data_IF_369195737338
#
_entry.id   IF_369195737338
#
_cell.length_a   1.000
_cell.length_b   1.000
_cell.length_c   1.000
_cell.angle_alpha   90.00
_cell.angle_beta   90.00
_cell.angle_gamma   90.00
#
_symmetry.space_group_name_H-M   'P 1'
#
loop_
_entity.id
_entity.type
_entity.pdbx_description
1 polymer ?
#
# COMPACT_ATOMS: atom_id res chain seq x y z
N UNK A 1 31.07 -1.69 0.81
CA UNK A 1 30.27 -0.52 0.40
C UNK A 1 29.29 -0.43 -0.26
N UNK A 2 28.03 -1.37 0.37
CA UNK A 2 26.94 -1.49 -0.89
C UNK A 2 25.48 -0.77 0.16
N UNK A 3 24.88 -0.08 -0.68
CA UNK A 3 24.14 1.06 0.07
C UNK A 3 24.53 2.70 0.68
N UNK A 4 24.98 3.31 -0.98
CA UNK A 4 25.02 4.40 -0.97
C UNK A 4 23.60 4.64 -1.79
N UNK A 5 22.07 4.60 -1.07
CA UNK A 5 20.86 5.35 -1.53
C UNK A 5 21.11 6.77 -1.58
N UNK A 6 20.98 7.05 -2.65
CA UNK A 6 21.09 8.70 -3.22
C UNK A 6 20.49 9.46 -2.18
N UNK A 7 20.69 10.71 -1.57
CA UNK A 7 19.65 11.36 -0.61
C UNK A 7 18.23 11.42 -1.14
N UNK A 8 18.26 12.32 -2.25
CA UNK A 8 17.19 12.19 -2.94
C UNK A 8 16.19 10.93 -3.02
N UNK A 9 16.67 9.70 -3.56
CA UNK A 9 15.81 8.47 -3.58
C UNK A 9 15.26 8.29 -2.10
N UNK A 10 16.31 8.08 -1.17
CA UNK A 10 16.02 7.81 0.66
C UNK A 10 14.49 8.71 1.12
N UNK A 11 15.07 9.80 0.60
CA UNK A 11 13.67 11.21 0.81
C UNK A 11 12.49 10.43 0.29
N UNK A 12 12.35 10.52 -0.77
CA UNK A 12 11.30 10.11 -2.05
C UNK A 12 10.56 8.62 -1.25
N UNK A 13 11.57 7.62 -0.61
CA UNK A 13 10.85 6.59 0.31
C UNK A 13 10.28 6.72 1.09
N UNK A 14 10.69 7.38 1.98
CA UNK A 14 10.50 8.18 3.02
C UNK A 14 8.88 8.51 2.73
N UNK A 15 9.12 9.75 2.20
CA UNK A 15 7.69 10.55 1.84
C UNK A 15 6.58 9.32 0.98
N UNK A 16 6.77 8.87 0.17
CA UNK A 16 5.96 7.83 -0.01
C UNK A 16 5.28 6.32 0.93
N UNK A 17 6.25 6.11 2.04
CA UNK A 17 5.75 5.24 3.01
C UNK A 17 4.57 6.27 3.82
N UNK A 18 5.78 7.01 4.51
CA UNK A 18 4.97 8.10 5.13
C UNK A 18 3.14 8.34 4.70
N UNK A 19 2.90 9.42 3.48
CA UNK A 19 1.78 9.54 2.44
C UNK A 19 0.68 8.32 2.06
N UNK A 20 1.46 6.95 1.91
CA UNK A 20 0.89 5.98 1.42
C UNK A 20 0.21 5.12 2.64
N UNK A 21 1.05 5.02 3.76
CA UNK A 21 0.83 4.51 5.51
C UNK A 21 -0.50 5.39 5.28
N UNK A 22 -0.53 6.45 5.42
CA UNK A 22 -1.45 7.42 6.01
C UNK A 22 -3.13 7.50 5.09
N UNK A 23 -2.97 7.45 3.72
CA UNK A 23 -3.77 7.25 2.74
C UNK A 23 -4.05 6.37 2.91
N UNK A 24 -3.91 4.64 3.13
CA UNK A 24 -4.19 3.41 3.39
C UNK A 24 -5.48 3.50 4.57
N UNK A 25 -4.85 4.34 5.74
CA UNK A 25 -5.35 3.75 6.95
C UNK A 25 -7.03 4.72 6.33
N UNK A 26 -6.60 5.99 6.25
CA UNK A 26 -8.11 7.15 5.70
C UNK A 26 -8.35 5.87 4.70
N UNK A 27 -8.46 5.61 4.21
CA UNK A 27 -8.98 4.80 2.87
C UNK A 27 -10.05 3.56 3.15
N UNK A 28 -9.21 3.22 4.44
CA UNK A 28 -9.62 1.91 5.02
C UNK A 28 -10.57 2.07 5.74
N UNK A 29 -10.77 3.32 6.53
CA UNK A 29 -12.07 3.60 7.23
C UNK A 29 -13.08 4.19 6.53
N UNK A 30 -12.56 4.63 5.12
CA UNK A 30 -13.52 5.16 3.96
C UNK A 30 -14.56 4.13 3.77
N UNK A 31 -13.78 3.23 3.01
CA UNK A 31 -14.02 2.13 2.36
C UNK A 31 -14.66 0.86 2.64
N UNK A 32 -14.25 0.53 3.88
CA UNK A 32 -15.13 -0.53 4.79
C UNK A 32 -15.10 -1.30 4.20
N UNK A 33 -14.08 -2.37 3.66
CA UNK A 33 -13.67 -3.64 2.67
C UNK A 33 -13.84 -4.53 3.58
N UNK A 34 -14.28 -5.30 3.16
CA UNK A 34 -14.76 -7.23 3.64
C UNK A 34 -13.27 -7.56 3.18
N UNK A 35 -13.24 -8.75 3.89
CA UNK A 35 -11.82 -9.60 3.64
C UNK A 35 -12.76 -10.92 3.63
N UNK A 36 -11.86 -11.85 2.82
CA UNK A 36 -12.48 -13.29 2.10
C UNK A 36 -12.82 -14.07 3.29
N UNK A 37 -11.49 -13.81 4.12
CA UNK A 37 -11.90 -15.10 5.17
C UNK A 37 -12.70 -15.05 6.13
N UNK A 38 -12.96 -13.91 6.41
CA UNK A 38 -14.43 -14.31 6.93
C UNK A 38 -15.68 -13.91 6.27
N UNK A 39 -15.34 -13.22 5.00
CA UNK A 39 -16.64 -12.96 4.01
C UNK A 39 -17.38 -14.05 3.99
N UNK A 40 -16.47 -15.44 3.89
CA UNK A 40 -16.89 -16.66 3.17
C UNK A 40 -18.04 -17.37 4.08
N UNK A 41 -17.94 -17.28 5.11
CA UNK A 41 -18.76 -17.47 6.15
C UNK A 41 -19.96 -16.59 6.72
N UNK A 42 -19.97 -15.28 6.34
CA UNK A 42 -20.94 -14.57 6.50
C UNK A 42 -22.07 -14.36 5.23
N UNK A 43 -21.46 -14.89 4.38
CA UNK A 43 -22.24 -14.36 2.84
C UNK A 43 -23.60 -15.00 2.49
N UNK A 44 -24.27 -14.42 2.15
CA UNK A 44 -25.68 -15.44 1.65
C UNK A 44 -25.28 -15.99 0.04
N UNK A 45 -24.61 -15.91 -0.24
CA UNK A 45 -24.06 -16.26 -2.05
C UNK A 45 -24.23 -17.29 -2.31
N UNK A 46 -23.75 -18.53 -1.17
CA UNK A 46 -23.99 -20.07 -1.06
C UNK A 46 -25.08 -20.45 -0.57
N UNK A 47 -26.20 -19.38 -0.19
CA UNK A 47 -27.28 -19.87 0.15
C UNK A 47 -27.28 -21.56 1.40
N UNK A 48 -28.07 -22.30 0.88
CA UNK A 48 -27.91 -23.44 1.72
C UNK A 48 -26.89 -24.83 1.22
N UNK A 49 -26.33 -24.13 0.44
CA UNK A 49 -24.63 -25.19 -0.53
C UNK A 49 -23.93 -24.92 1.12
N UNK A 50 -23.07 -25.71 1.18
CA UNK A 50 -21.69 -25.80 1.90
C UNK A 50 -20.88 -24.78 1.23
N UNK A 51 -20.55 -23.70 1.87
CA UNK A 51 -19.07 -22.38 1.82
C UNK A 51 -17.92 -22.91 1.49
N UNK A 52 -16.87 -22.92 0.72
CA UNK A 52 -15.56 -23.19 0.31
C UNK A 52 -14.92 -23.14 2.43
N UNK A 53 -14.34 -24.17 2.49
CA UNK A 53 -13.47 -24.65 3.78
C UNK A 53 -12.12 -23.32 3.40
N UNK A 54 -11.79 -22.18 4.52
CA UNK A 54 -10.69 -21.84 4.53
C UNK A 54 -9.85 -22.16 5.19
N UNK A 55 -8.44 -22.43 5.11
CA UNK A 55 -7.08 -22.86 5.59
C UNK A 55 -7.33 -21.41 6.47
N UNK A 56 -6.73 -21.20 8.21
CA UNK A 56 -6.58 -20.48 9.04
C UNK A 56 -4.93 -20.18 8.70
N UNK A 57 -4.61 -19.38 8.58
CA UNK A 57 -2.80 -18.89 8.55
C UNK A 57 -2.48 -17.61 9.75
N UNK A 58 -1.73 -17.70 10.58
CA UNK A 58 -1.56 -16.69 11.51
C UNK A 58 -1.29 -15.16 10.72
N UNK A 59 -1.20 -15.13 9.90
CA UNK A 59 -1.47 -13.54 8.94
C UNK A 59 -3.16 -13.39 8.62
N UNK A 60 -3.75 -14.40 8.49
CA UNK A 60 -5.15 -14.20 7.90
C UNK A 60 -5.82 -13.34 8.56
N UNK A 61 -5.73 -12.87 10.24
CA UNK A 61 -6.73 -12.13 11.22
C UNK A 61 -6.37 -11.04 11.51
N UNK A 62 -6.12 -10.22 10.28
CA UNK A 62 -5.88 -8.84 10.45
C UNK A 62 -6.93 -8.26 10.64
N UNK A 63 -6.46 -7.03 11.57
CA UNK A 63 -7.02 -6.66 12.29
C UNK A 63 -7.98 -4.97 12.07
N UNK A 64 -8.02 -4.46 10.63
CA UNK A 64 -8.13 -3.86 10.18
C UNK A 64 -9.27 -4.07 8.71
N UNK A 65 -10.11 -3.16 8.10
CA UNK A 65 -10.57 -3.25 6.50
C UNK A 65 -9.39 -3.75 5.41
N UNK A 66 -10.12 -3.99 4.83
CA UNK A 66 -9.34 -4.95 3.53
C UNK A 66 -9.17 -4.16 2.23
N UNK A 67 -9.39 -3.33 2.25
CA UNK A 67 -9.54 -1.92 1.39
C UNK A 67 -9.16 -0.98 1.51
N UNK A 68 -7.73 -0.28 0.57
CA UNK A 68 -7.30 -1.40 0.11
C UNK A 68 -6.02 -1.99 0.03
N UNK A 69 -5.59 -2.77 -0.13
CA UNK A 69 -4.58 -3.87 0.07
C UNK A 69 -3.54 -2.75 0.86
N UNK A 70 -2.41 -2.71 2.12
CA UNK A 70 -1.48 -2.08 2.26
C UNK A 70 -0.09 -2.25 1.63
N UNK A 71 0.13 -4.10 1.61
CA UNK A 71 0.97 -4.64 1.28
C UNK A 71 1.50 -4.45 -0.21
N UNK A 72 0.08 -4.70 -1.18
CA UNK A 72 0.27 -4.30 -2.63
C UNK A 72 1.06 -2.83 -2.62
N UNK A 73 -0.20 -2.07 -1.97
CA UNK A 73 0.52 0.30 -2.14
C UNK A 73 1.84 0.00 -1.72
N UNK A 74 2.33 -0.66 -0.25
CA UNK A 74 3.19 -0.50 -0.12
C UNK A 74 4.51 -1.11 -1.03
N UNK A 75 4.58 -1.56 -1.66
CA UNK A 75 5.34 -2.25 -2.49
C UNK A 75 5.40 -1.49 -3.48
N UNK A 76 3.90 -1.42 -4.45
CA UNK A 76 4.65 -0.63 -5.60
C UNK A 76 4.78 0.65 -5.78
N UNK A 77 4.52 1.16 -4.82
CA UNK A 77 5.02 2.55 -4.01
C UNK A 77 6.59 2.60 -3.74
N UNK A 78 7.36 1.33 -3.20
CA UNK A 78 8.85 1.76 -2.95
C UNK A 78 9.28 1.04 -4.48
N UNK A 79 8.63 -0.07 -5.48
CA UNK A 79 9.29 -0.39 -6.48
C UNK A 79 9.25 0.35 -7.65
N UNK A 80 8.14 1.42 -7.87
CA UNK A 80 8.09 2.69 -8.63
C UNK A 80 9.06 3.72 -8.17
N UNK A 81 9.80 3.93 -6.93
CA UNK A 81 10.61 4.80 -6.93
C UNK A 81 12.41 4.16 -7.14
N UNK A 82 12.23 2.94 -6.66
CA UNK A 82 13.53 2.13 -6.78
C UNK A 82 13.72 2.28 -8.48
N UNK A 83 12.86 1.68 -9.24
CA UNK A 83 12.61 1.65 -10.82
C UNK A 83 12.95 3.14 -11.59
N UNK A 84 12.56 4.12 -11.25
CA UNK A 84 12.79 5.19 -11.85
C UNK A 84 13.67 5.88 -11.13
N UNK A 85 14.22 5.69 -9.99
CA UNK A 85 15.48 6.60 -9.20
C UNK A 85 16.87 5.51 -9.98
N UNK A 86 16.45 4.38 -10.60
CA UNK A 86 17.63 3.10 -11.22
C UNK A 86 17.83 4.08 -12.77
N UNK A 87 16.64 4.11 -13.28
CA UNK A 87 16.69 5.04 -14.84
C UNK A 87 17.19 6.09 -14.80
N UNK A 88 16.89 6.99 -14.28
CA UNK A 88 17.53 8.45 -13.69
C UNK A 88 18.98 8.63 -14.09
N UNK A 89 19.37 7.55 -12.93
CA UNK A 89 20.93 7.37 -12.96
C UNK A 89 21.57 6.95 -14.03
N UNK A 90 20.80 6.00 -14.55
CA UNK A 90 21.15 5.35 -16.13
C UNK A 90 21.40 6.49 -17.29
N UNK A 91 20.55 7.15 -17.13
CA UNK A 91 20.03 8.57 -18.02
C UNK A 91 21.17 9.55 -17.45
N UNK A 92 21.24 10.05 -17.09
CA UNK A 92 22.39 10.86 -16.51
C UNK A 92 23.93 10.19 -16.53
N UNK A 93 24.29 8.85 -16.49
CA UNK A 93 25.70 8.26 -17.04
C UNK A 93 25.70 8.48 -18.68
N UNK A 94 24.44 8.65 -19.14
CA UNK A 94 24.58 8.55 -20.72
C UNK A 94 24.56 7.37 -21.23
N UNK A 95 23.94 5.84 -20.52
CA UNK A 95 23.82 4.74 -20.98
C UNK A 95 23.14 4.47 -22.24
N UNK A 96 24.15 3.60 -23.13
CA UNK A 96 23.59 3.49 -24.24
C UNK A 96 22.61 3.15 -24.92
N UNK A 97 21.59 3.74 -25.64
CA UNK A 97 20.45 3.63 -26.15
C UNK A 97 19.58 2.38 -25.93
N UNK A 98 20.34 1.30 -26.54
CA UNK A 98 19.82 -0.19 -26.35
C UNK A 98 20.07 -0.57 -24.83
N UNK A 99 20.92 -0.53 -23.99
CA UNK A 99 21.24 -0.80 -22.82
C UNK A 99 19.95 -0.14 -21.83
N UNK A 100 19.91 1.50 -22.41
CA UNK A 100 19.11 1.84 -21.37
C UNK A 100 17.52 1.33 -21.64
N UNK A 101 17.10 0.98 -22.87
CA UNK A 101 16.06 0.04 -22.84
C UNK A 101 16.03 -1.51 -22.79
N UNK A 102 16.88 -2.38 -22.70
CA UNK A 102 17.11 -3.23 -21.89
C UNK A 102 16.77 -3.31 -20.40
N UNK A 103 17.64 -2.01 -19.55
CA UNK A 103 17.29 -1.84 -18.06
C UNK A 103 15.94 -1.41 -17.80
N UNK A 104 15.27 -0.62 -18.83
CA UNK A 104 14.37 -0.09 -18.24
C UNK A 104 13.17 -1.11 -18.69
N UNK A 105 13.01 -2.37 -19.58
CA UNK A 105 12.12 -3.28 -19.82
C UNK A 105 12.07 -4.44 -18.54
N UNK A 106 13.36 -4.26 -18.61
CA UNK A 106 14.23 -5.37 -17.32
C UNK A 106 13.08 -4.76 -15.86
N UNK A 107 13.51 -3.77 -15.35
CA UNK A 107 12.81 -3.07 -14.24
C UNK A 107 11.82 -3.45 -14.02
N UNK A 108 10.56 -2.99 -15.04
CA UNK A 108 9.54 -3.06 -15.08
C UNK A 108 8.70 -4.41 -14.97
N UNK A 109 9.52 -5.16 -15.73
CA UNK A 109 9.28 -6.74 -15.37
C UNK A 109 9.29 -7.23 -14.31
N UNK A 110 10.32 -6.66 -14.02
CA UNK A 110 10.88 -7.29 -12.59
C UNK A 110 9.84 -6.75 -11.46
N UNK A 111 9.59 -5.47 -11.56
CA UNK A 111 8.33 -4.21 -10.50
C UNK A 111 7.37 -5.41 -10.71
N UNK A 112 6.91 -6.10 -12.02
CA UNK A 112 5.30 -6.46 -12.41
C UNK A 112 5.35 -7.74 -11.56
N UNK A 113 6.79 -8.52 -11.37
CA UNK A 113 6.29 -9.88 -11.20
C UNK A 113 6.46 -9.78 -9.41
N UNK A 114 7.30 -8.68 -9.17
CA UNK A 114 7.04 -8.53 -7.37
C UNK A 114 5.79 -8.36 -7.05
N UNK A 115 4.92 -7.53 -8.06
CA UNK A 115 4.03 -6.78 -7.76
C UNK A 115 2.49 -8.18 -7.50
N UNK A 116 2.95 -8.98 -8.70
CA UNK A 116 2.26 -10.24 -8.47
C UNK A 116 2.48 -11.30 -7.49
N UNK A 117 3.90 -11.10 -6.64
CA UNK A 117 3.87 -12.12 -5.76
C UNK A 117 3.24 -11.64 -4.66
N UNK A 118 3.73 -10.41 -4.41
CA UNK A 118 2.63 -9.59 -3.49
C UNK A 118 0.80 -10.09 -3.10
N UNK A 119 0.17 -9.49 -4.30
CA UNK A 119 -0.85 -9.75 -4.82
C UNK A 119 -1.56 -11.21 -4.17
N UNK A 120 -0.81 -12.28 -5.54
CA UNK A 120 -0.85 -13.62 -5.06
C UNK A 120 -0.96 -14.10 -3.52
N UNK A 121 0.24 -13.83 -2.95
CA UNK A 121 0.27 -13.92 -1.26
C UNK A 121 -0.79 -13.43 -0.50
N UNK A 122 -1.55 -12.17 -1.06
CA UNK A 122 -2.56 -11.73 0.02
C UNK A 122 -3.83 -12.29 -0.71
N UNK A 123 -3.87 -12.53 -1.98
CA UNK A 123 -5.45 -13.28 -2.27
C UNK A 123 -5.45 -14.69 -1.67
N UNK A 124 -4.27 -15.71 -1.62
CA UNK A 124 -3.94 -17.19 -1.41
C UNK A 124 -4.51 -17.43 0.19
N UNK A 125 -3.71 -15.85 0.79
CA UNK A 125 -3.92 -16.15 2.47
C UNK A 125 -5.31 -15.65 2.59
N UNK A 126 -6.75 -15.17 1.69
CA UNK A 126 -8.01 -14.87 1.98
C UNK A 126 -7.89 -13.93 2.56
N UNK A 127 -6.86 -12.91 2.78
CA UNK A 127 -6.53 -11.84 3.14
C UNK A 127 -7.25 -10.33 2.70
N UNK A 128 -7.32 -10.20 0.97
CA UNK A 128 -7.84 -9.53 0.36
C UNK A 128 -8.29 -10.38 -1.19
N UNK A 129 -9.46 -9.28 -1.38
CA UNK A 129 -9.90 -9.61 -2.67
C UNK A 129 -9.52 -9.10 -3.83
N UNK A 130 -9.60 -9.94 -4.97
CA UNK A 130 -8.37 -9.18 -6.01
C UNK A 130 -8.63 -7.60 -6.15
N UNK A 131 -9.69 -7.18 -6.36
CA UNK A 131 -10.14 -5.70 -6.38
C UNK A 131 -9.31 -4.67 -5.80
N UNK A 132 -9.76 -5.28 -4.14
CA UNK A 132 -8.33 -4.65 -2.54
C UNK A 132 -6.92 -4.48 -3.39
N UNK A 133 -6.21 -5.40 -3.80
CA UNK A 133 -4.80 -5.70 -4.25
C UNK A 133 -4.93 -4.52 -5.59
N UNK A 134 -5.47 -4.46 -6.26
CA UNK A 134 -5.41 -3.73 -7.84
C UNK A 134 -5.60 -1.99 -7.47
N UNK A 135 -6.44 -2.03 -6.47
CA UNK A 135 -6.50 -0.74 -5.76
C UNK A 135 -5.28 -0.32 -5.16
N UNK A 136 -4.60 -1.09 -4.49
CA UNK A 136 -3.36 -0.79 -3.25
C UNK A 136 -2.40 -0.76 -4.75
N UNK A 137 -1.97 -1.14 -5.90
CA UNK A 137 -1.09 -1.25 -6.62
C UNK A 137 -1.51 0.55 -7.23
N UNK A 138 -2.42 -0.13 -7.92
CA UNK A 138 -2.74 1.61 -8.44
C UNK A 138 -2.74 3.04 -7.24
N UNK A 139 -2.57 3.15 -6.24
CA UNK A 139 -2.74 4.40 -5.34
C UNK A 139 -1.62 4.06 -4.94
N UNK A 140 -0.62 3.25 -4.33
CA UNK A 140 0.51 3.07 -4.36
C UNK A 140 1.40 4.00 -5.18
N UNK A 141 1.37 3.22 -7.10
CA UNK A 141 2.26 3.91 -7.56
C UNK A 141 1.02 5.35 -7.90
N UNK A 142 0.34 5.77 -8.14
CA UNK A 142 -0.07 7.18 -8.03
C UNK A 142 0.59 8.08 -6.52
N UNK A 143 0.08 7.89 -5.81
CA UNK A 143 1.05 8.25 -4.37
C UNK A 143 2.80 8.21 -4.83
N UNK A 144 3.66 7.52 -4.88
CA UNK A 144 5.01 7.63 -5.88
C UNK A 144 4.82 8.63 -6.54
N UNK A 145 4.30 8.80 -7.73
CA UNK A 145 4.76 9.29 -9.00
C UNK A 145 4.25 10.87 -8.41
N UNK A 146 3.15 11.13 -7.42
CA UNK A 146 2.75 12.47 -7.05
C UNK A 146 4.21 13.11 -6.12
N UNK A 147 4.43 12.40 -4.66
CA UNK A 147 5.36 12.49 -4.01
C UNK A 147 6.33 12.81 -4.93
N UNK A 148 6.87 12.14 -6.28
CA UNK A 148 8.44 11.92 -6.89
C UNK A 148 8.35 13.37 -7.31
N UNK A 149 7.08 13.93 -8.10
CA UNK A 149 7.08 15.26 -8.66
C UNK A 149 7.41 16.65 -7.52
N UNK A 150 6.81 16.02 -6.46
CA UNK A 150 7.27 17.16 -5.55
C UNK A 150 8.88 17.91 -5.25
N UNK A 151 8.90 18.99 -5.49
CA UNK A 151 10.19 19.36 -5.30
C UNK A 151 10.74 19.80 -3.86
N UNK A 152 9.87 20.02 -3.17
CA UNK A 152 10.06 20.74 -1.95
C UNK A 152 10.66 19.68 -0.60
N UNK A 153 10.17 18.18 -1.27
CA UNK A 153 10.92 17.15 -0.27
C UNK A 153 12.12 17.20 -0.29
N UNK A 154 12.99 18.04 -1.17
CA UNK A 154 14.13 17.72 -0.92
C UNK A 154 15.21 18.71 0.15
N UNK A 155 14.04 19.81 -0.21
CA UNK A 155 14.76 20.85 1.01
C UNK A 155 13.87 21.26 2.26
N UNK A 156 13.17 20.57 2.62
CA UNK A 156 12.05 20.48 3.67
C UNK A 156 13.17 20.91 5.28
N UNK A 157 12.88 21.24 5.68
CA UNK A 157 13.31 22.06 6.93
C UNK A 157 12.49 20.75 8.32
N UNK A 158 13.40 20.49 9.48
CA UNK A 158 12.72 19.94 10.32
C UNK A 158 11.58 20.42 10.65
N UNK A 159 11.52 21.80 11.01
CA UNK A 159 9.88 22.72 10.99
C UNK A 159 8.82 22.58 10.34
N UNK A 160 9.22 22.13 9.00
CA UNK A 160 7.73 21.40 7.97
C UNK A 160 7.71 19.80 8.50
N UNK A 161 8.65 18.96 8.35
CA UNK A 161 8.61 17.85 8.58
C UNK A 161 7.37 17.93 10.63
N UNK A 162 8.05 18.21 10.98
CA UNK A 162 7.34 18.61 12.62
C UNK A 162 5.81 18.88 12.15
N UNK A 163 5.13 20.12 11.12
CA UNK A 163 4.22 20.22 10.91
C UNK A 163 3.27 19.35 10.37
N UNK A 164 4.08 18.81 9.21
CA UNK A 164 3.19 17.66 8.25
C UNK A 164 2.76 16.32 9.37
N UNK A 165 4.06 15.83 9.95
CA UNK A 165 3.40 14.39 11.46
C UNK A 165 2.85 15.11 11.64
N UNK A 166 2.55 16.48 12.53
CA UNK A 166 1.37 17.05 13.59
C UNK A 166 0.21 17.02 12.39
N UNK A 167 0.41 17.10 11.22
CA UNK A 167 -1.22 17.25 10.79
C UNK A 167 -1.19 16.06 9.96
N UNK A 168 -0.63 15.57 10.21
CA UNK A 168 -1.60 13.90 9.42
C UNK A 168 -1.79 13.04 10.35
N UNK A 169 -1.53 12.87 11.72
CA UNK A 169 -1.47 12.62 13.08
C UNK A 169 -2.64 12.94 13.74
N UNK A 170 -3.11 14.55 13.93
CA UNK A 170 -4.17 15.11 14.13
C UNK A 170 -5.51 14.90 13.32
N UNK A 171 -5.18 14.87 11.50
CA UNK A 171 -6.45 14.32 10.86
C UNK A 171 -6.98 12.74 11.06
N UNK A 172 -5.85 11.85 11.44
CA UNK A 172 -5.78 10.61 11.59
C UNK A 172 -7.12 10.41 13.03
N UNK A 173 -6.18 11.21 14.14
CA UNK A 173 -7.14 10.96 15.60
C UNK A 173 -8.91 11.90 15.33
N UNK A 174 -8.37 13.14 15.00
CA UNK A 174 -9.60 13.64 14.39
C UNK A 174 -10.84 12.60 13.61
N UNK A 175 -10.19 12.21 12.54
CA UNK A 175 -11.29 11.39 11.56
C UNK A 175 -11.86 10.23 12.51
N UNK A 176 -10.83 9.32 13.10
CA UNK A 176 -11.41 8.52 13.87
C UNK A 176 -12.19 8.85 14.88
N UNK A 177 -12.27 10.07 15.74
CA UNK A 177 -13.29 10.58 16.60
C UNK A 177 -14.65 10.95 15.63
N UNK A 178 -14.41 11.50 14.50
CA UNK A 178 -15.49 11.90 14.06
C UNK A 178 -16.53 10.94 13.73
N UNK A 179 -15.77 9.64 12.81
CA UNK A 179 -16.08 8.59 12.40
C UNK A 179 -17.17 7.98 13.67
N UNK A 180 -16.54 8.15 14.83
CA UNK A 180 -16.76 7.08 16.00
C UNK A 180 -17.91 7.97 16.49
N UNK A 181 -17.98 9.18 16.24
CA UNK A 181 -19.44 10.22 16.66
C UNK A 181 -20.26 9.53 16.18
N UNK A 182 -19.94 9.62 14.40
CA UNK A 182 -21.29 9.27 13.76
C UNK A 182 -21.91 7.43 14.02
N UNK A 183 -21.51 7.19 14.99
CA UNK A 183 -21.54 5.67 15.17
C UNK A 183 -21.32 5.08 13.83
N UNK A 184 -20.12 4.94 13.57
CA UNK A 184 -19.57 3.85 12.62
C UNK A 184 -18.51 3.08 13.68
N UNK A 185 -18.85 1.75 13.40
CA UNK A 185 -17.96 0.99 13.91
C UNK A 185 -16.53 0.52 13.42
N UNK A 186 -15.84 1.07 14.00
CA UNK A 186 -14.24 1.01 13.31
C UNK A 186 -13.99 -0.71 13.74
N UNK A 187 -14.26 -0.98 15.01
CA UNK A 187 -13.75 -2.41 15.73
C UNK A 187 -14.37 -3.62 15.06
N UNK A 188 -15.20 -3.40 14.17
CA UNK A 188 -16.16 -4.47 13.36
C UNK A 188 -15.08 -5.60 12.75
N UNK A 189 -13.99 -5.04 12.49
CA UNK A 189 -12.84 -6.47 11.92
C UNK A 189 -12.23 -6.86 13.10
N UNK A 190 -11.77 -6.29 14.21
CA UNK A 190 -11.97 -7.14 15.05
C UNK A 190 -12.50 -8.04 15.58
N UNK A 191 -13.58 -8.22 15.98
CA UNK A 191 -14.88 -9.04 15.82
C UNK A 191 -15.08 -9.73 14.94
N UNK A 192 -14.80 -10.32 13.49
CA UNK A 192 -14.52 -10.89 12.89
C UNK A 192 -13.51 -11.64 13.21
N UNK A 193 -12.45 -11.12 13.35
CA UNK A 193 -10.70 -11.48 13.36
C UNK A 193 -10.79 -12.22 14.91
N UNK A 194 -11.28 -12.16 15.87
CA UNK A 194 -11.85 -12.97 16.97
C UNK A 194 -12.34 -14.23 16.85
N UNK A 195 -13.64 -14.40 16.09
CA UNK A 195 -14.18 -14.94 16.17
C UNK A 195 -14.02 -16.04 14.57
N UNK A 196 -13.08 -16.15 13.92
CA UNK A 196 -12.87 -16.81 12.80
C UNK A 196 -11.77 -16.83 12.64
#
# INVERSE_FOLDING_TARGET
PWFHLRRDTALRLIWVAVIGDWLNLVLKWVLFGERPYWWVHETKFYGAGPAPSLQQFPITCETGPGSPSGHAMGAAGVWYVMVTALLSIAREKQCPPLLYRILYIGLWMLMGLVELVVCMSRVYMAAHFPHQVIAGIITGTLVAEVVSKEKWIYSASLKKYFLITLFLTSFAVGFYVLLKALDVDLLWTMEKAQKW
#
